data_IF_255947051791
#
_entry.id   IF_255947051791
#
_cell.length_a   1.000
_cell.length_b   1.000
_cell.length_c   1.000
_cell.angle_alpha   90.00
_cell.angle_beta   90.00
_cell.angle_gamma   90.00
#
_symmetry.space_group_name_H-M   'P 1'
#
loop_
_entity.id
_entity.type
_entity.pdbx_description
1 polymer ?
#
# COMPACT_ATOMS: atom_id res chain seq x y z
N UNK A 1 9.25 21.87 19.61
CA UNK A 1 10.12 20.57 19.78
C UNK A 1 10.05 19.53 18.38
N UNK A 2 11.35 19.17 17.95
CA UNK A 2 10.97 18.45 16.74
C UNK A 2 11.69 17.16 17.59
N UNK A 3 10.37 15.74 17.14
CA UNK A 3 11.00 14.60 17.42
C UNK A 3 11.24 13.80 16.54
N UNK A 4 12.09 12.91 15.95
CA UNK A 4 12.40 12.32 14.91
C UNK A 4 11.56 10.76 15.32
N UNK A 5 10.98 10.66 14.29
CA UNK A 5 10.01 9.37 13.92
C UNK A 5 10.13 8.38 13.06
N UNK A 6 9.74 7.33 12.51
CA UNK A 6 10.06 6.67 11.51
C UNK A 6 8.89 7.15 10.33
N UNK A 7 9.12 7.52 9.26
CA UNK A 7 8.96 7.90 8.49
C UNK A 7 7.48 7.32 7.37
N UNK A 8 7.01 6.42 8.03
CA UNK A 8 5.94 5.26 7.25
C UNK A 8 7.19 4.30 6.43
N UNK A 9 6.04 3.53 5.86
CA UNK A 9 6.60 2.01 5.12
C UNK A 9 6.93 2.69 3.49
N UNK A 10 6.27 4.15 3.40
CA UNK A 10 7.26 4.61 1.74
C UNK A 10 8.72 4.69 1.67
N UNK A 11 9.31 4.62 2.54
CA UNK A 11 10.53 4.93 2.75
C UNK A 11 11.53 3.84 2.07
N UNK A 12 10.63 2.52 2.22
CA UNK A 12 11.10 1.02 1.70
C UNK A 12 12.14 1.50 0.39
N UNK A 13 11.41 2.43 -0.69
CA UNK A 13 12.19 2.28 -2.04
C UNK A 13 13.78 2.99 -1.97
N UNK A 14 13.69 4.04 -0.99
CA UNK A 14 14.79 5.19 -1.10
C UNK A 14 16.08 4.24 -0.14
N UNK A 15 15.60 3.37 1.01
CA UNK A 15 16.27 2.26 1.73
C UNK A 15 16.81 1.06 0.94
N UNK A 16 15.97 0.59 0.03
CA UNK A 16 16.44 -0.54 -0.88
C UNK A 16 17.42 0.27 -1.87
N UNK A 17 17.57 1.28 -2.22
CA UNK A 17 18.97 1.60 -3.01
C UNK A 17 20.07 2.55 -2.30
N UNK A 18 19.67 2.89 -1.00
CA UNK A 18 20.72 3.57 -0.67
C UNK A 18 21.31 2.50 0.21
N UNK A 19 20.85 1.45 0.60
CA UNK A 19 21.49 -0.06 1.06
C UNK A 19 22.47 -0.86 -0.06
N UNK A 20 22.30 -0.09 -1.10
CA UNK A 20 23.00 -1.57 -2.30
C UNK A 20 22.33 -2.55 -2.79
N UNK A 21 21.05 -2.82 -1.71
CA UNK A 21 20.19 -3.91 -2.03
C UNK A 21 19.68 -4.23 -3.60
N UNK A 22 18.86 -3.06 -3.85
CA UNK A 22 18.75 -3.04 -5.35
C UNK A 22 19.49 -3.78 -6.34
N UNK A 23 21.40 -3.09 -6.34
CA UNK A 23 22.16 -3.74 -6.72
C UNK A 23 22.58 -5.23 -6.50
N UNK A 24 22.40 -5.35 -5.37
CA UNK A 24 22.32 -7.11 -5.32
C UNK A 24 21.43 -7.92 -5.82
N UNK A 25 20.58 -7.39 -5.56
CA UNK A 25 19.06 -7.95 -6.41
C UNK A 25 19.22 -8.11 -7.85
N UNK A 26 19.66 -6.95 -8.61
CA UNK A 26 20.22 -7.22 -10.08
C UNK A 26 21.28 -8.45 -10.38
N UNK A 27 22.69 -8.30 -9.67
CA UNK A 27 23.79 -8.76 -9.56
C UNK A 27 23.28 -10.95 -9.52
N UNK A 28 22.49 -11.03 -7.97
CA UNK A 28 21.68 -12.36 -8.51
C UNK A 28 20.50 -12.37 -9.17
N UNK A 29 20.09 -11.75 -10.17
CA UNK A 29 19.33 -11.55 -11.06
C UNK A 29 17.72 -12.14 -10.57
N UNK A 30 17.83 -11.74 -9.57
CA UNK A 30 16.55 -11.32 -8.63
C UNK A 30 14.74 -10.77 -9.92
N UNK A 31 14.40 -10.84 -10.06
CA UNK A 31 13.28 -10.58 -10.75
C UNK A 31 12.02 -9.90 -9.90
N UNK A 32 11.79 -10.66 -8.77
CA UNK A 32 10.28 -10.20 -8.27
C UNK A 32 10.77 -10.66 -6.88
N UNK A 33 10.21 -8.97 -6.50
CA UNK A 33 10.54 -8.95 -4.92
C UNK A 33 9.09 -8.97 -4.25
N UNK A 34 8.68 -9.72 -3.49
CA UNK A 34 7.28 -9.78 -2.36
C UNK A 34 7.97 -8.52 -1.12
N UNK A 35 6.99 -7.49 -0.89
CA UNK A 35 7.17 -6.75 0.22
C UNK A 35 5.56 -7.16 0.98
N UNK A 36 6.30 -6.37 2.48
CA UNK A 36 4.77 -7.66 3.02
C UNK A 36 5.12 -6.87 4.79
N UNK A 37 4.12 -6.43 5.48
CA UNK A 37 4.55 -6.15 7.01
C UNK A 37 4.57 -7.35 7.88
N UNK A 38 5.64 -7.68 8.56
CA UNK A 38 5.70 -8.56 9.51
C UNK A 38 4.59 -8.71 10.59
N UNK A 39 4.00 -7.72 10.33
CA UNK A 39 2.73 -8.20 11.46
C UNK A 39 1.97 -8.97 10.93
N UNK A 40 1.80 -9.00 9.87
CA UNK A 40 0.62 -10.00 9.16
C UNK A 40 0.95 -11.04 9.09
N UNK A 41 0.81 -12.32 9.97
CA UNK A 41 1.68 -13.90 10.41
C UNK A 41 0.70 -15.01 9.06
N UNK A 42 -0.37 -14.26 8.93
CA UNK A 42 -1.13 -14.88 7.66
C UNK A 42 -1.03 -14.73 6.70
N UNK A 43 0.04 -13.84 5.85
CA UNK A 43 0.64 -13.60 4.67
C UNK A 43 1.49 -14.92 4.12
N UNK A 44 0.78 -15.15 2.92
CA UNK A 44 2.26 -16.32 2.37
C UNK A 44 2.59 -15.42 1.60
N UNK A 45 3.79 -15.45 1.75
CA UNK A 45 5.24 -14.72 1.83
C UNK A 45 5.50 -14.76 0.23
N UNK A 46 5.64 -15.88 -0.33
CA UNK A 46 6.22 -16.60 -1.51
C UNK A 46 4.84 -17.02 -2.35
N UNK A 47 4.02 -16.15 -2.89
CA UNK A 47 2.91 -16.89 -3.44
C UNK A 47 3.18 -16.72 -5.33
N UNK A 48 3.26 -18.02 -5.62
CA UNK A 48 3.44 -18.78 -6.69
C UNK A 48 2.11 -18.29 -7.96
N UNK A 49 0.92 -18.23 -7.31
CA UNK A 49 -0.10 -18.26 -8.13
C UNK A 49 0.02 -16.68 -8.33
N UNK A 50 0.22 -15.69 -7.23
CA UNK A 50 -0.24 -14.01 -7.40
C UNK A 50 0.97 -13.94 -8.46
N UNK A 51 2.29 -14.33 -8.50
CA UNK A 51 3.15 -14.01 -9.85
C UNK A 51 3.19 -14.59 -11.00
N UNK A 52 2.36 -15.79 -10.99
CA UNK A 52 2.14 -16.27 -12.11
C UNK A 52 0.73 -15.59 -12.80
N UNK A 53 -0.13 -15.18 -12.24
CA UNK A 53 -1.27 -14.27 -12.62
C UNK A 53 -0.44 -12.53 -13.33
N UNK A 54 0.21 -12.48 -12.34
CA UNK A 54 1.41 -10.89 -12.36
C UNK A 54 1.75 -11.36 -13.91
N UNK A 55 2.36 -12.29 -13.74
CA UNK A 55 3.47 -12.50 -15.42
C UNK A 55 2.39 -12.54 -16.46
N UNK A 56 1.58 -13.31 -16.55
CA UNK A 56 0.64 -13.44 -17.45
C UNK A 56 -0.17 -12.45 -18.33
N UNK A 57 -0.60 -11.70 -17.04
CA UNK A 57 -1.62 -10.34 -17.28
C UNK A 57 -0.34 -8.94 -17.83
N UNK A 58 0.53 -9.71 -17.91
CA UNK A 58 1.54 -8.39 -18.64
C UNK A 58 2.00 -6.92 -17.80
N UNK A 59 1.86 -7.65 -16.26
CA UNK A 59 1.58 -6.93 -14.93
C UNK A 59 2.77 -6.70 -14.12
N UNK A 60 3.34 -5.80 -13.15
CA UNK A 60 4.87 -5.19 -12.88
C UNK A 60 4.66 -5.03 -11.27
N UNK A 61 3.15 -4.74 -10.68
CA UNK A 61 2.64 -4.82 -9.66
C UNK A 61 1.93 -5.52 -9.78
N UNK A 62 2.16 -6.14 -8.18
CA UNK A 62 -0.03 -6.63 -7.78
C UNK A 62 0.52 -6.52 -6.09
N UNK A 63 -1.18 -6.80 -5.86
CA UNK A 63 -1.22 -6.86 -4.27
C UNK A 63 -2.08 -7.87 -4.08
N UNK A 64 -1.98 -8.14 -2.70
CA UNK A 64 -3.26 -9.11 -2.11
C UNK A 64 -4.25 -8.36 -1.85
N UNK A 65 -5.60 -8.46 -1.62
CA UNK A 65 -6.75 -8.03 -0.99
C UNK A 65 -7.49 -9.05 -0.57
N UNK A 66 -8.50 -9.05 0.52
CA UNK A 66 -9.32 -9.70 1.17
C UNK A 66 -10.46 -8.40 1.43
N UNK A 67 -12.11 -9.36 1.29
CA UNK A 67 -13.24 -8.56 1.31
C UNK A 67 -13.23 -7.95 2.77
N UNK A 68 -13.83 -6.98 2.63
CA UNK A 68 -13.91 -5.87 4.17
C UNK A 68 -15.04 -6.55 4.83
N UNK A 69 -14.51 -6.57 6.17
CA UNK A 69 -16.11 -7.18 6.89
C UNK A 69 -17.37 -6.29 7.06
N UNK A 70 -16.93 -5.17 7.70
CA UNK A 70 -18.21 -4.29 7.84
C UNK A 70 -17.99 -2.90 7.12
N UNK A 71 -18.93 -1.80 7.04
CA UNK A 71 -18.62 -1.09 6.62
C UNK A 71 -17.59 -0.25 7.49
N UNK A 72 -17.93 -0.37 8.77
CA UNK A 72 -16.99 0.32 10.04
C UNK A 72 -15.60 0.21 9.74
N UNK A 73 -14.98 -1.30 9.11
CA UNK A 73 -13.78 -1.90 9.44
C UNK A 73 -12.66 -0.43 9.22
N UNK A 74 -11.76 -0.36 9.87
CA UNK A 74 -10.41 0.98 10.05
C UNK A 74 -9.90 0.55 9.43
N UNK A 75 -9.47 0.27 8.13
CA UNK A 75 -8.55 -0.28 6.78
C UNK A 75 -8.64 0.22 5.69
N UNK A 76 -7.50 0.32 5.20
CA UNK A 76 -7.25 0.89 3.61
C UNK A 76 -7.92 0.20 2.47
N UNK A 77 -8.77 0.79 1.35
CA UNK A 77 -9.23 -0.25 0.84
C UNK A 77 -8.90 0.36 -0.35
N UNK A 78 -8.75 -0.80 -1.95
CA UNK A 78 -8.38 -0.26 -3.33
C UNK A 78 -9.68 0.44 -3.70
N UNK A 79 -9.05 1.36 -4.54
CA UNK A 79 -10.50 2.01 -5.62
C UNK A 79 -9.72 2.21 -6.71
N UNK A 80 -10.65 2.83 -7.81
CA UNK A 80 -10.00 3.39 -9.41
C UNK A 80 -9.96 5.05 -8.66
N UNK A 81 -9.20 5.87 -9.09
CA UNK A 81 -9.35 7.17 -9.06
C UNK A 81 -8.48 7.79 -10.44
N UNK A 82 -9.85 8.43 -11.25
CA UNK A 82 -9.49 8.95 -12.65
C UNK A 82 -8.94 7.59 -13.50
N UNK A 83 -9.61 6.39 -13.33
CA UNK A 83 -8.74 5.09 -13.97
C UNK A 83 -7.79 4.47 -13.36
N UNK A 84 -6.74 5.30 -12.62
CA UNK A 84 -5.68 4.75 -11.90
C UNK A 84 -5.58 3.94 -10.31
N UNK A 85 -4.75 3.16 -10.27
CA UNK A 85 -5.33 2.10 -8.82
C UNK A 85 -4.86 3.20 -7.57
N UNK A 86 -5.31 3.30 -6.94
CA UNK A 86 -5.36 4.21 -5.58
C UNK A 86 -5.99 3.26 -4.21
N UNK A 87 -4.83 3.16 -2.97
CA UNK A 87 -5.84 3.21 -1.52
C UNK A 87 -6.38 4.38 -1.11
N UNK A 88 -7.20 4.59 -0.62
CA UNK A 88 -7.75 5.09 0.57
C UNK A 88 -7.60 4.69 1.60
N UNK A 89 -6.99 5.82 2.78
CA UNK A 89 -7.16 5.19 4.17
C UNK A 89 -8.46 5.22 4.39
N UNK A 90 -8.57 4.79 5.42
CA UNK A 90 -10.40 4.92 6.59
C UNK A 90 -10.39 6.37 6.98
N UNK A 91 -9.79 7.03 7.01
CA UNK A 91 -9.61 7.99 7.76
C UNK A 91 -9.96 9.34 6.60
N UNK A 92 -9.54 8.89 5.63
CA UNK A 92 -9.93 9.87 4.23
C UNK A 92 -11.17 8.99 3.47
N UNK A 93 -11.71 8.18 3.86
CA UNK A 93 -12.80 7.66 3.06
C UNK A 93 -14.24 8.16 3.88
N UNK A 94 -14.93 8.86 3.27
CA UNK A 94 -16.12 9.83 3.41
C UNK A 94 -17.25 8.03 4.33
N UNK A 95 -17.99 8.61 5.19
CA UNK A 95 -19.28 7.57 5.66
C UNK A 95 -19.70 7.15 4.39
N UNK A 96 -20.41 8.29 4.01
CA UNK A 96 -21.22 7.57 2.70
C UNK A 96 -20.93 6.87 1.43
N UNK A 97 -19.28 6.90 1.38
CA UNK A 97 -18.71 5.95 0.22
C UNK A 97 -18.25 4.62 1.44
N UNK A 98 -17.81 4.79 2.26
CA UNK A 98 -18.01 3.55 3.18
C UNK A 98 -18.84 2.30 3.19
N UNK A 99 -20.22 3.30 2.87
CA UNK A 99 -21.43 2.04 3.12
C UNK A 99 -21.97 1.99 1.86
N UNK A 100 -21.76 2.45 0.85
CA UNK A 100 -22.36 2.65 -1.03
C UNK A 100 -21.96 1.13 -1.03
N UNK A 101 -23.13 0.56 -2.02
CA UNK A 101 -23.07 -0.94 -2.65
C UNK A 101 -23.06 -0.98 -4.05
N UNK A 102 -22.47 -2.11 -4.85
CA UNK A 102 -22.29 -2.38 -5.98
C UNK A 102 -23.95 -3.06 -6.28
N UNK A 103 -24.17 -2.99 -7.43
CA UNK A 103 -24.87 -3.38 -7.91
C UNK A 103 -25.59 -4.79 -7.73
N UNK A 104 -24.57 -5.65 -6.91
CA UNK A 104 -24.31 -7.05 -5.96
C UNK A 104 -24.93 -6.80 -4.57
N UNK A 105 -24.90 -5.53 -4.53
CA UNK A 105 -25.26 -5.42 -3.23
C UNK A 105 -23.65 -6.07 -2.00
N UNK A 106 -22.68 -5.93 -2.47
CA UNK A 106 -21.66 -5.85 -2.28
C UNK A 106 -20.65 -4.31 -1.80
N UNK A 107 -20.12 -4.04 -0.99
CA UNK A 107 -19.31 -3.05 -0.74
C UNK A 107 -18.44 -2.36 -2.05
N UNK A 108 -19.10 -1.03 -2.34
CA UNK A 108 -18.17 -0.96 -3.30
C UNK A 108 -16.64 -0.22 -3.40
N UNK A 109 -16.44 -0.26 -1.65
CA UNK A 109 -15.16 -0.24 -1.37
C UNK A 109 -14.80 -1.08 -0.72
N UNK A 110 -15.01 -2.55 -0.93
CA UNK A 110 -14.66 -3.80 0.04
C UNK A 110 -13.81 -4.55 -0.16
N UNK A 111 -12.49 -3.89 -0.90
CA UNK A 111 -11.55 -4.45 -1.28
C UNK A 111 -10.46 -4.29 -0.36
N UNK A 112 -10.29 -4.62 0.93
CA UNK A 112 -9.40 -4.32 1.51
C UNK A 112 -7.52 -4.58 1.57
N UNK A 113 -6.65 -3.34 1.58
CA UNK A 113 -5.27 -3.19 1.44
C UNK A 113 -4.58 -3.74 2.59
N UNK A 114 -4.07 -5.37 2.58
CA UNK A 114 -2.92 -6.33 3.14
C UNK A 114 -1.82 -5.76 3.64
N UNK A 115 -1.54 -5.12 2.86
CA UNK A 115 0.25 -4.47 2.72
C UNK A 115 0.96 -5.73 2.51
N UNK A 116 -0.02 -6.35 1.64
CA UNK A 116 0.91 -7.85 0.64
C UNK A 116 1.49 -7.22 -0.96
N UNK A 117 2.55 -6.77 -1.27
CA UNK A 117 2.78 -6.20 -2.02
C UNK A 117 3.59 -7.32 -3.29
N UNK A 118 3.95 -7.23 -4.34
CA UNK A 118 4.65 -8.07 -5.67
C UNK A 118 5.15 -7.03 -6.59
N UNK A 119 6.62 -6.88 -6.85
CA UNK A 119 7.34 -5.75 -7.58
C UNK A 119 7.81 -6.48 -8.33
N UNK A 120 8.41 -6.16 -10.26
CA UNK A 120 8.89 -6.27 -10.78
C UNK A 120 10.43 -5.27 -10.14
N UNK A 121 11.83 -5.63 -10.17
CA UNK A 121 12.74 -4.75 -9.67
C UNK A 121 12.99 -3.80 -10.25
N UNK A 122 12.28 -3.84 -11.93
CA UNK A 122 12.48 -2.73 -12.36
C UNK A 122 11.82 -1.64 -12.61
N UNK A 123 10.61 -2.04 -11.28
CA UNK A 123 9.43 -1.06 -10.69
C UNK A 123 10.23 -0.55 -9.51
N UNK A 124 10.68 -1.29 -8.79
CA UNK A 124 11.74 -0.60 -7.59
C UNK A 124 12.72 0.01 -8.05
N UNK A 125 13.82 -0.03 -8.87
CA UNK A 125 15.13 0.40 -9.45
C UNK A 125 14.01 1.90 -9.92
N UNK A 126 13.26 2.63 -10.54
CA UNK A 126 12.20 3.69 -11.19
C UNK A 126 11.73 3.87 -9.88
N UNK A 127 11.39 3.95 -8.80
CA UNK A 127 10.89 4.15 -7.33
C UNK A 127 12.03 4.68 -7.16
N UNK A 128 13.13 4.33 -6.55
CA UNK A 128 14.36 4.20 -5.85
C UNK A 128 14.18 6.09 -5.16
N UNK A 129 14.52 6.92 -6.32
CA UNK A 129 14.27 8.31 -6.14
C UNK A 129 13.21 8.84 -6.76
N UNK A 130 11.64 8.00 -6.08
CA UNK A 130 10.88 8.81 -6.22
C UNK A 130 10.25 9.63 -4.78
N UNK A 131 9.51 11.03 -5.00
CA UNK A 131 9.49 11.63 -3.67
C UNK A 131 7.66 11.50 -3.43
N UNK A 132 7.55 10.76 -2.46
CA UNK A 132 6.88 10.42 -2.46
C UNK A 132 5.60 11.75 -1.36
N UNK A 133 4.68 11.83 -1.46
CA UNK A 133 4.09 12.90 -0.74
C UNK A 133 3.74 12.73 1.06
N UNK A 134 3.88 13.11 1.56
CA UNK A 134 3.48 13.23 3.11
C UNK A 134 2.36 13.39 3.49
N UNK A 135 1.66 12.47 4.61
CA UNK A 135 0.69 12.41 5.41
C UNK A 135 0.78 12.62 6.55
N UNK A 136 0.09 13.40 6.87
CA UNK A 136 -0.09 14.47 8.35
C UNK A 136 -1.04 13.88 9.09
N UNK A 137 -1.07 13.09 9.84
CA UNK A 137 -1.81 12.67 11.13
C UNK A 137 -1.35 13.35 12.64
N UNK A 138 -2.46 13.62 13.52
CA UNK A 138 -2.14 14.47 14.36
C UNK A 138 -2.30 13.97 15.72
N UNK A 139 -1.41 13.61 16.09
CA UNK A 139 -1.45 12.00 17.14
C UNK A 139 -1.06 12.71 18.79
N UNK A 140 -1.06 12.12 19.78
CA UNK A 140 -0.31 12.39 20.87
C UNK A 140 0.82 11.75 21.09
N UNK A 141 1.63 12.50 21.75
CA UNK A 141 3.13 12.00 22.00
C UNK A 141 3.35 12.91 22.94
N UNK A 142 3.97 11.69 24.04
CA UNK A 142 4.91 12.25 25.37
C UNK A 142 6.11 12.76 25.10
N UNK A 143 6.00 13.65 26.40
CA UNK A 143 7.70 14.83 25.84
C UNK A 143 7.50 15.12 27.22
N UNK A 144 8.62 15.52 27.29
CA UNK A 144 9.68 16.54 28.56
C UNK A 144 9.42 18.00 29.00
N UNK A 145 8.30 18.48 29.81
CA UNK A 145 8.17 19.65 30.04
C UNK A 145 9.88 20.31 30.62
N UNK A 146 9.75 21.77 30.73
CA UNK A 146 10.68 22.47 31.11
C UNK A 146 11.68 22.07 32.34
N UNK A 147 10.61 21.47 32.79
CA UNK A 147 11.64 20.87 34.38
C UNK A 147 11.62 19.90 34.24
N UNK A 148 12.30 18.82 32.81
CA UNK A 148 12.71 16.97 32.70
C UNK A 148 11.70 16.24 33.42
N UNK A 149 10.45 16.81 33.53
CA UNK A 149 9.34 15.79 34.00
C UNK A 149 8.07 14.95 32.54
N UNK A 150 8.17 13.86 32.46
CA UNK A 150 7.90 13.66 31.11
C UNK A 150 6.20 13.74 31.97
N UNK A 151 5.35 14.14 30.60
CA UNK A 151 4.44 14.47 30.41
C UNK A 151 3.36 13.67 28.94
N UNK A 152 2.36 12.91 29.48
CA UNK A 152 1.82 12.13 28.95
C UNK A 152 0.13 13.16 28.24
N UNK A 153 0.00 13.35 27.32
CA UNK A 153 -0.29 14.73 26.92
C UNK A 153 -2.35 13.91 26.90
N UNK A 154 -3.31 14.31 27.33
CA UNK A 154 -4.45 13.86 27.27
C UNK A 154 -5.54 14.28 25.86
N UNK A 155 -4.75 14.55 25.30
CA UNK A 155 -4.77 15.25 23.42
C UNK A 155 -4.11 15.22 22.69
N UNK A 156 -4.51 15.29 21.24
CA UNK A 156 -3.47 15.37 20.45
C UNK A 156 -2.82 16.45 20.37
N UNK A 157 -1.28 16.37 20.21
CA UNK A 157 -0.18 17.48 20.29
C UNK A 157 1.08 17.79 19.14
N UNK A 158 0.99 16.82 18.67
CA UNK A 158 2.10 16.63 17.67
C UNK A 158 1.59 16.21 16.34
N UNK A 159 1.69 16.66 15.19
CA UNK A 159 1.87 16.41 13.98
C UNK A 159 2.51 15.05 13.31
N UNK A 160 2.63 14.29 12.97
CA UNK A 160 3.67 12.96 12.78
C UNK A 160 3.47 13.23 10.69
N UNK A 161 3.96 12.63 10.38
CA UNK A 161 4.69 13.17 8.75
C UNK A 161 5.37 11.38 8.67
N UNK A 162 4.15 10.93 7.57
CA UNK A 162 3.77 9.49 6.78
C UNK A 162 4.22 9.72 5.46
N UNK A 163 5.20 8.94 4.58
CA UNK A 163 5.05 7.90 3.29
C UNK A 163 4.25 6.66 3.33
N UNK A 164 3.64 6.53 2.33
CA UNK A 164 3.46 4.96 2.10
C UNK A 164 3.58 4.65 0.66
N UNK A 165 3.88 3.65 0.85
CA UNK A 165 4.54 2.57 -0.12
C UNK A 165 3.43 2.46 -1.58
N UNK A 166 2.22 2.48 -1.59
CA UNK A 166 1.39 2.73 -2.25
C UNK A 166 0.82 4.34 -2.87
N UNK A 167 1.62 5.26 -2.56
CA UNK A 167 1.31 6.19 -3.15
C UNK A 167 2.30 6.55 -4.42
N UNK A 168 3.02 5.51 -4.29
CA UNK A 168 4.50 5.20 -5.65
C UNK A 168 3.26 4.77 -6.49
N UNK A 169 2.30 4.17 -6.36
CA UNK A 169 1.67 2.88 -7.45
C UNK A 169 0.61 4.27 -8.99
N UNK A 170 -0.04 5.76 -8.03
CA UNK A 170 -0.13 6.24 -8.84
C UNK A 170 0.79 7.14 -10.02
N UNK A 171 1.89 7.05 -9.53
CA UNK A 171 2.94 7.61 -10.48
C UNK A 171 3.89 7.06 -11.80
N UNK A 172 3.31 5.25 -11.02
CA UNK A 172 4.32 4.46 -11.95
C UNK A 172 3.03 4.59 -13.35
N UNK A 173 2.24 4.81 -13.49
CA UNK A 173 0.84 4.59 -14.50
C UNK A 173 1.03 5.68 -15.44
N UNK A 174 2.20 7.08 -15.06
CA UNK A 174 2.22 8.08 -15.51
C UNK A 174 3.58 8.35 -17.08
N UNK A 175 3.92 6.79 -16.94
CA UNK A 175 4.82 6.74 -18.06
C UNK A 175 4.39 5.31 -19.35
N UNK A 176 3.94 6.22 -20.35
CA UNK A 176 3.77 5.84 -21.77
C UNK A 176 3.60 4.36 -22.11
N UNK A 177 3.59 3.63 -21.72
CA UNK A 177 3.20 2.05 -22.14
C UNK A 177 1.92 1.67 -21.48
N UNK A 178 0.87 1.41 -22.73
CA UNK A 178 -0.60 1.17 -22.74
C UNK A 178 -0.77 -0.04 -22.06
N UNK A 179 -0.33 -0.75 -21.36
CA UNK A 179 -0.58 -2.11 -21.53
C UNK A 179 -0.45 -2.38 -19.61
N UNK A 180 0.26 -1.95 -19.17
CA UNK A 180 0.75 -2.02 -17.51
C UNK A 180 -0.29 -2.05 -16.70
N UNK A 181 -0.88 -3.39 -15.84
CA UNK A 181 -2.03 -3.10 -15.20
C UNK A 181 -1.65 -3.93 -13.51
N UNK A 182 -2.67 -3.40 -13.10
CA UNK A 182 -2.65 -3.68 -11.89
C UNK A 182 -3.47 -5.62 -11.14
N UNK A 183 -3.02 -5.95 -10.88
CA UNK A 183 -3.63 -6.76 -10.68
C UNK A 183 -3.95 -6.82 -8.79
N UNK A 184 -5.28 -6.73 -8.37
CA UNK A 184 -5.90 -7.43 -6.94
C UNK A 184 -6.26 -8.65 -7.01
N UNK A 185 -5.78 -9.76 -5.97
CA UNK A 185 -5.99 -10.63 -5.84
C UNK A 185 -6.23 -11.27 -4.44
N UNK A 186 -7.63 -11.06 -5.10
CA UNK A 186 -8.73 -11.04 -3.44
C UNK A 186 -8.86 -12.68 -3.44
N UNK A 187 -9.09 -13.13 -2.25
CA UNK A 187 -9.61 -14.69 -2.03
C UNK A 187 -10.86 -15.18 -2.78
N UNK A 188 -11.81 -14.12 -3.13
CA UNK A 188 -12.92 -14.49 -4.01
C UNK A 188 -12.38 -14.47 -5.40
N UNK A 189 -11.41 -14.12 -5.94
CA UNK A 189 -11.24 -14.41 -7.54
C UNK A 189 -10.20 -16.20 -8.03
N UNK A 190 -10.17 -16.56 -6.86
CA UNK A 190 -9.52 -17.67 -6.27
C UNK A 190 -10.76 -18.76 -7.20
N UNK A 191 -12.49 -18.35 -6.79
CA UNK A 191 -13.06 -19.42 -6.50
C UNK A 191 -14.09 -19.18 -7.96
N UNK A 192 -14.31 -17.86 -8.69
CA UNK A 192 -14.90 -17.10 -9.80
C UNK A 192 -14.20 -17.44 -11.14
N UNK A 193 -13.45 -17.79 -12.07
CA UNK A 193 -13.13 -17.45 -13.30
C UNK A 193 -14.07 -16.71 -13.99
N UNK A 194 -14.29 -15.31 -13.74
CA UNK A 194 -14.66 -14.65 -14.90
C UNK A 194 -14.21 -13.29 -15.11
N UNK A 195 -14.00 -12.33 -16.22
CA UNK A 195 -13.17 -11.30 -15.95
C UNK A 195 -14.65 -9.93 -15.52
N UNK A 196 -13.87 -9.70 -14.45
CA UNK A 196 -14.86 -8.89 -13.80
C UNK A 196 -14.01 -7.10 -14.32
N UNK A 197 -14.26 -6.38 -15.01
CA UNK A 197 -13.80 -5.00 -15.39
C UNK A 197 -14.02 -4.14 -13.91
N UNK A 198 -13.12 -4.86 -12.93
CA UNK A 198 -13.54 -3.95 -11.40
C UNK A 198 -12.06 -4.33 -10.19
N UNK A 199 -11.33 -3.86 -10.54
CA UNK A 199 -10.22 -3.37 -9.65
C UNK A 199 -9.76 -1.86 -10.63
#
# INVERSE_FOLDING_TARGET
LIKQAADGHGGIYEALSKSGMLQELKQNQIEWIFISGIDNILSNFVDPILLGLTIKENNVIASKSVAKANPQEKVGVFCKMNGKPKIIEYIDLPEEMAEELDENGELMYGEVNIGTYLYNRSVLENLANAKLPYHAAFKKSGYLNANGKFIEPDEPNVFKFETFIFDAFTRYDNNESKKRRWVCASKKSYRKRQPRNSC
#
